data_IF_735457452142
#
_entry.id   IF_735457452142
#
_cell.length_a   1.000
_cell.length_b   1.000
_cell.length_c   1.000
_cell.angle_alpha   90.00
_cell.angle_beta   90.00
_cell.angle_gamma   90.00
#
_symmetry.space_group_name_H-M   'P 1'
#
loop_
_entity.id
_entity.type
_entity.pdbx_description
1 polymer ?
#
# COMPACT_ATOMS: atom_id res chain seq x y z
N UNK A 1 -4.78 14.11 -7.48
CA UNK A 1 -3.66 14.74 -7.46
C UNK A 1 -3.09 14.15 -8.56
N UNK A 2 -2.59 15.52 -9.24
CA UNK A 2 -1.51 15.46 -10.51
C UNK A 2 -0.28 13.93 -10.12
N UNK A 3 0.12 13.42 -11.02
CA UNK A 3 1.24 12.34 -10.75
C UNK A 3 2.58 13.59 -10.67
N UNK A 4 3.61 13.58 -10.08
CA UNK A 4 4.67 14.05 -9.49
C UNK A 4 6.11 13.98 -10.48
N UNK A 5 6.37 14.82 -10.96
CA UNK A 5 7.55 15.21 -12.55
C UNK A 5 8.42 14.71 -11.83
N UNK A 6 8.75 15.22 -10.66
CA UNK A 6 9.98 15.94 -10.16
C UNK A 6 10.25 14.56 -8.91
N UNK A 7 11.85 14.68 -8.49
CA UNK A 7 12.04 13.43 -7.59
C UNK A 7 11.88 14.70 -5.95
N UNK A 8 11.83 15.60 -5.83
CA UNK A 8 11.61 16.64 -4.81
C UNK A 8 10.01 16.78 -4.58
N UNK A 9 9.44 16.91 -6.13
CA UNK A 9 7.74 17.01 -6.32
C UNK A 9 7.27 15.37 -5.42
N UNK A 10 8.06 14.65 -5.56
CA UNK A 10 7.65 12.94 -5.65
C UNK A 10 7.91 12.73 -3.69
N UNK A 11 8.83 13.00 -3.53
CA UNK A 11 9.05 12.84 -2.00
C UNK A 11 8.05 13.72 -1.34
N UNK A 12 7.89 15.02 -1.79
CA UNK A 12 6.51 16.20 -1.26
C UNK A 12 5.46 15.53 -1.12
N UNK A 13 5.30 15.42 -1.43
CA UNK A 13 3.76 14.54 -2.18
C UNK A 13 3.11 13.11 -1.84
N UNK A 14 4.58 12.20 -1.33
CA UNK A 14 4.63 11.04 -0.05
C UNK A 14 4.37 11.97 1.14
N UNK A 15 5.79 12.48 1.74
CA UNK A 15 5.58 13.19 3.06
C UNK A 15 3.96 13.57 3.54
N UNK A 16 3.59 14.72 2.45
CA UNK A 16 2.33 15.49 2.78
C UNK A 16 1.18 14.56 2.57
N UNK A 17 1.04 13.35 2.05
CA UNK A 17 0.15 12.32 2.01
C UNK A 17 -0.08 11.81 3.05
N UNK A 18 1.12 11.34 3.59
CA UNK A 18 1.57 10.08 4.72
C UNK A 18 1.18 11.09 5.79
N UNK A 19 1.46 12.38 6.10
CA UNK A 19 1.29 13.27 7.10
C UNK A 19 -0.38 13.30 7.41
N UNK A 20 -1.18 13.41 6.53
CA UNK A 20 -2.82 13.38 6.53
C UNK A 20 -3.38 11.76 6.11
N UNK A 21 -2.35 10.85 6.68
CA UNK A 21 -3.45 10.08 6.24
C UNK A 21 -3.11 9.22 7.19
N UNK A 22 -1.81 9.44 8.03
CA UNK A 22 -0.99 8.87 9.22
C UNK A 22 -2.13 9.16 10.80
N UNK A 23 -2.91 9.83 10.90
CA UNK A 23 -3.76 9.95 12.12
C UNK A 23 -4.91 9.61 12.10
N UNK A 24 -5.50 9.27 10.54
CA UNK A 24 -6.98 8.59 10.11
C UNK A 24 -6.70 7.15 10.87
N UNK A 25 -5.59 6.47 11.14
CA UNK A 25 -5.24 4.95 11.63
C UNK A 25 -5.35 5.27 12.94
N UNK A 26 -5.12 6.03 13.90
CA UNK A 26 -5.48 6.11 15.22
C UNK A 26 -6.75 5.92 15.64
N UNK A 27 -7.33 4.60 15.67
CA UNK A 27 -8.85 4.36 16.00
C UNK A 27 -8.49 3.12 16.86
N UNK A 28 -9.61 2.44 17.71
CA UNK A 28 -9.68 1.67 18.69
C UNK A 28 -9.13 0.17 17.79
N UNK A 29 -8.18 -0.64 18.63
CA UNK A 29 -8.34 -1.88 17.99
C UNK A 29 -9.17 -3.25 17.89
N UNK A 30 -10.48 -2.69 18.54
CA UNK A 30 -11.41 -3.34 18.00
C UNK A 30 -11.94 -2.94 16.64
N UNK A 31 -12.45 -1.92 16.61
CA UNK A 31 -12.88 -0.92 15.84
C UNK A 31 -11.65 -1.36 14.13
N UNK A 32 -10.51 -1.45 14.69
CA UNK A 32 -9.26 -1.75 13.40
C UNK A 32 -9.94 -2.69 12.34
N UNK A 33 -10.32 -3.90 13.39
CA UNK A 33 -10.97 -4.90 12.68
C UNK A 33 -12.12 -5.03 12.14
N UNK A 34 -13.17 -4.25 12.72
CA UNK A 34 -14.46 -4.33 11.47
C UNK A 34 -14.55 -4.10 9.96
N UNK A 35 -15.21 -4.79 9.09
CA UNK A 35 -15.18 -4.90 8.09
C UNK A 35 -16.11 -3.87 7.87
N UNK A 36 -16.01 -2.63 7.79
CA UNK A 36 -16.82 -1.30 7.36
C UNK A 36 -16.54 -0.65 6.04
N UNK A 37 -15.60 -0.79 5.38
CA UNK A 37 -15.22 0.13 3.93
C UNK A 37 -15.29 -1.15 3.43
N UNK A 38 -15.54 -0.31 1.62
CA UNK A 38 -15.35 -0.93 0.26
C UNK A 38 -14.03 -1.25 0.06
N UNK A 39 -14.15 -2.44 -0.22
CA UNK A 39 -12.23 -3.25 -0.42
C UNK A 39 -11.88 -3.24 -1.56
N UNK A 40 -10.81 -3.47 -2.03
CA UNK A 40 -10.27 -3.13 -3.52
C UNK A 40 -10.52 -3.75 -4.61
N UNK A 41 -11.65 -5.25 -4.02
CA UNK A 41 -12.43 -6.21 -5.35
C UNK A 41 -13.52 -5.42 -5.27
N UNK A 42 -14.32 -5.40 -6.32
CA UNK A 42 -15.95 -4.79 -6.13
C UNK A 42 -16.41 -5.73 -5.34
N UNK A 43 -17.15 -5.52 -4.41
CA UNK A 43 -17.88 -6.08 -3.55
C UNK A 43 -17.37 -6.69 -2.35
N UNK A 44 -16.39 -6.64 -2.07
CA UNK A 44 -15.55 -6.67 -1.19
C UNK A 44 -15.61 -5.88 -0.09
N UNK A 45 -15.25 -6.18 1.55
CA UNK A 45 -15.38 -5.59 2.66
C UNK A 45 -13.75 -5.39 2.71
N UNK A 46 -13.36 -4.47 3.60
CA UNK A 46 -12.27 -4.45 4.61
C UNK A 46 -11.98 -3.51 5.49
N UNK A 47 -11.32 -4.08 6.94
CA UNK A 47 -11.32 -3.07 7.96
C UNK A 47 -9.94 -2.07 7.59
N UNK A 48 -9.58 -1.36 8.41
CA UNK A 48 -8.93 -0.48 8.68
C UNK A 48 -7.26 -1.30 8.79
N UNK A 49 -7.57 -2.47 9.47
CA UNK A 49 -6.38 -3.06 9.85
C UNK A 49 -6.39 -4.10 8.28
N UNK A 50 -6.67 -4.43 7.64
CA UNK A 50 -6.76 -4.30 6.04
C UNK A 50 -6.10 -3.49 5.00
N UNK A 51 -6.36 -2.39 5.44
CA UNK A 51 -6.41 -1.58 4.82
C UNK A 51 -4.69 -1.03 4.93
N UNK A 52 -4.11 -0.90 6.36
CA UNK A 52 -2.86 -1.09 6.91
C UNK A 52 -1.56 -2.17 6.20
N UNK A 53 -2.72 -3.39 6.23
CA UNK A 53 -1.96 -4.68 5.52
C UNK A 53 -1.47 -4.18 4.11
N UNK A 54 -2.40 -4.00 3.08
CA UNK A 54 -1.94 -3.41 1.74
C UNK A 54 -1.41 -2.27 1.73
N UNK A 55 -1.14 -1.42 2.11
CA UNK A 55 -0.31 -0.20 1.99
C UNK A 55 1.33 -0.85 2.73
N UNK A 56 1.18 -1.66 3.60
CA UNK A 56 2.59 -2.13 3.73
C UNK A 56 2.82 -3.60 3.02
N UNK A 57 2.27 -3.95 2.24
CA UNK A 57 2.49 -5.30 1.27
C UNK A 57 3.00 -3.91 0.37
N UNK A 58 2.51 -3.63 -0.48
CA UNK A 58 2.80 -2.72 -1.98
C UNK A 58 4.67 -1.52 -1.38
N UNK A 59 3.75 -0.96 -0.31
CA UNK A 59 5.42 -0.70 0.15
C UNK A 59 7.05 -1.56 0.33
N UNK A 60 6.27 -2.34 1.04
CA UNK A 60 7.69 -3.55 0.82
C UNK A 60 7.72 -4.32 -0.64
N UNK A 61 7.06 -4.55 -1.42
CA UNK A 61 7.56 -5.05 -2.54
C UNK A 61 8.08 -3.87 -3.70
N UNK A 62 7.76 -2.75 -3.42
CA UNK A 62 8.66 -1.44 -3.54
C UNK A 62 10.01 -1.26 -3.55
N UNK A 63 10.92 -1.94 -2.42
CA UNK A 63 12.02 -1.91 -1.86
C UNK A 63 12.31 -3.04 -2.40
N UNK A 64 11.84 -4.53 -2.26
CA UNK A 64 11.68 -5.71 -2.78
C UNK A 64 12.41 -5.26 -4.30
N UNK A 65 11.72 -4.59 -5.35
CA UNK A 65 12.06 -4.42 -6.49
C UNK A 65 13.16 -3.86 -6.65
N UNK A 66 13.10 -2.39 -6.24
CA UNK A 66 14.77 -1.82 -5.38
C UNK A 66 15.85 -2.53 -5.17
N UNK A 67 15.53 -3.54 -4.34
CA UNK A 67 16.79 -4.51 -4.12
C UNK A 67 17.33 -5.25 -5.36
N UNK A 68 16.08 -5.78 -5.71
CA UNK A 68 16.42 -6.86 -6.79
C UNK A 68 17.13 -6.33 -7.99
N UNK A 69 16.62 -4.77 -8.60
CA UNK A 69 16.89 -4.02 -9.18
C UNK A 69 18.74 -3.45 -9.46
N UNK A 70 18.66 -3.20 -8.43
CA UNK A 70 20.38 -2.63 -7.15
C UNK A 70 21.37 -4.01 -7.36
N UNK A 71 20.45 -5.09 -7.51
CA UNK A 71 21.61 -6.31 -7.68
C UNK A 71 21.83 -7.16 -9.16
N UNK A 72 20.90 -6.55 -9.62
CA UNK A 72 20.87 -7.58 -11.42
C UNK A 72 21.03 -6.80 -12.41
N UNK A 73 20.42 -5.43 -11.96
CA UNK A 73 20.20 -3.92 -13.18
C UNK A 73 19.41 -4.78 -14.09
N UNK A 74 18.27 -5.42 -13.60
CA UNK A 74 16.60 -5.91 -14.40
C UNK A 74 15.93 -5.02 -13.13
N UNK A 75 14.82 -4.56 -15.06
CA UNK A 75 13.47 -4.65 -14.30
C UNK A 75 12.75 -5.87 -13.50
N UNK A 76 12.39 -5.83 -12.61
CA UNK A 76 11.38 -6.89 -11.89
C UNK A 76 9.82 -7.36 -12.68
N UNK A 77 9.83 -8.28 -12.92
CA UNK A 77 8.26 -8.78 -14.00
C UNK A 77 7.97 -8.79 -12.89
N UNK A 78 6.46 -7.58 -12.87
CA UNK A 78 5.40 -7.34 -12.51
C UNK A 78 4.38 -8.77 -13.31
N UNK A 79 3.52 -9.51 -12.31
CA UNK A 79 2.60 -9.96 -13.16
C UNK A 79 1.54 -8.86 -13.04
N UNK A 80 0.45 -9.18 -13.88
CA UNK A 80 -0.81 -8.12 -13.56
C UNK A 80 -2.03 -8.60 -12.78
N UNK A 81 -2.06 -9.40 -12.09
CA UNK A 81 -3.23 -9.68 -11.00
C UNK A 81 -3.04 -9.19 -9.85
N UNK A 82 -2.96 -7.79 -9.96
CA UNK A 82 -2.58 -6.89 -8.45
C UNK A 82 -3.82 -7.20 -7.50
N UNK A 83 -4.90 -7.49 -7.84
CA UNK A 83 -6.11 -7.62 -6.56
C UNK A 83 -5.42 -9.03 -5.87
N UNK A 84 -5.27 -9.71 -6.68
CA UNK A 84 -4.89 -11.18 -6.00
C UNK A 84 -3.39 -10.78 -5.33
N UNK A 85 -2.60 -10.11 -5.55
CA UNK A 85 -1.51 -9.62 -4.82
C UNK A 85 -1.79 -9.07 -3.70
N UNK A 86 -2.87 -8.03 -3.50
CA UNK A 86 -3.34 -7.00 -2.81
C UNK A 86 -3.86 -7.94 -1.46
N UNK A 87 -4.66 -9.01 -1.93
CA UNK A 87 -5.47 -9.77 -1.06
C UNK A 87 -4.54 -10.52 -0.25
N UNK A 88 -3.06 -11.27 -0.72
CA UNK A 88 -1.99 -11.80 0.03
C UNK A 88 -1.82 -11.07 0.94
N UNK A 89 -1.80 -10.11 1.04
CA UNK A 89 -1.27 -9.22 2.04
C UNK A 89 -1.80 -8.62 3.25
N UNK A 90 -2.92 -8.94 3.32
CA UNK A 90 -4.00 -9.26 4.19
C UNK A 90 -3.75 -10.07 5.37
N UNK A 91 -3.35 -11.01 5.45
CA UNK A 91 -2.81 -12.67 5.56
C UNK A 91 -1.44 -12.39 6.50
N UNK A 92 -0.39 -11.25 5.58
CA UNK A 92 0.83 -11.42 5.75
C UNK A 92 0.85 -10.10 6.95
N UNK A 93 0.73 -9.17 6.81
CA UNK A 93 0.23 -8.03 8.17
C UNK A 93 -0.93 -7.77 8.06
#
# INVERSE_FOLDING_TARGET
>A
MPVPTTKDELIKDIETTYKKLRPEFDVDEKLALEETMEGQIKGATMSVHNLVSYLNGWGQRMLEWDDFYQKNHQIPEIGTNYGEIAKSFYEKY
#
